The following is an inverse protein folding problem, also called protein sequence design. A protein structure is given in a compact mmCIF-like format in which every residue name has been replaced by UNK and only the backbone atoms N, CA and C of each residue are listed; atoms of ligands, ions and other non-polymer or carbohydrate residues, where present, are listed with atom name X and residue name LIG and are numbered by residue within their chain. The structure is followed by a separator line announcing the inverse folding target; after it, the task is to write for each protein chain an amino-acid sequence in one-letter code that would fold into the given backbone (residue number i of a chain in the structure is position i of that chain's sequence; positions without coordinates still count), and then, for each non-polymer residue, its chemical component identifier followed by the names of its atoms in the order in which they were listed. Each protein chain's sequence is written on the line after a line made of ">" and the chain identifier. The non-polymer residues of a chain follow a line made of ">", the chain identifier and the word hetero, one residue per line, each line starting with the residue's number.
data_IF_076986544781
#
_entry.id   IF_076986544781
#
_cell.length_a   1.000
_cell.length_b   1.000
_cell.length_c   1.000
_cell.angle_alpha   90.00
_cell.angle_beta   90.00
_cell.angle_gamma   90.00
#
_symmetry.space_group_name_H-M   'P 1'
#
loop_
_entity.id
_entity.type
_entity.pdbx_description
1 polymer ?
#
# COMPACT_ATOMS: atom_id res chain seq x y z
N UNK A 1 -25.19 2.83 18.73
CA UNK A 1 -25.27 3.09 17.44
C UNK A 1 -24.51 1.70 16.61
N UNK A 2 -24.05 1.01 16.90
CA UNK A 2 -22.98 0.61 16.12
C UNK A 2 -22.34 0.71 14.74
N UNK A 3 -21.91 1.77 14.64
CA UNK A 3 -20.71 2.56 13.97
C UNK A 3 -20.09 1.74 14.36
N UNK A 4 -19.20 1.39 13.07
CA UNK A 4 -17.49 0.98 13.10
C UNK A 4 -17.01 2.55 12.71
N UNK A 5 -15.50 2.53 12.95
CA UNK A 5 -15.01 3.63 11.83
C UNK A 5 -13.30 2.91 12.16
N UNK A 6 -12.60 2.60 10.75
CA UNK A 6 -11.05 2.01 11.07
C UNK A 6 -10.51 2.54 9.45
N UNK A 7 -9.27 2.96 9.55
CA UNK A 7 -8.62 3.68 8.48
C UNK A 7 -7.59 2.15 7.83
N UNK A 8 -7.57 2.12 6.83
CA UNK A 8 -6.36 1.38 5.85
C UNK A 8 -5.52 2.31 5.26
N UNK A 9 -4.38 2.12 5.95
CA UNK A 9 -2.99 2.83 5.22
C UNK A 9 -2.25 1.41 3.77
N UNK A 10 -2.37 2.04 3.39
CA UNK A 10 -1.54 1.18 2.07
C UNK A 10 -0.06 1.18 1.95
N UNK A 11 0.79 0.52 1.59
CA UNK A 11 1.80 1.06 1.02
C UNK A 11 2.03 1.30 -0.88
N UNK A 12 2.98 0.93 -1.21
CA UNK A 12 3.51 1.09 -2.82
C UNK A 12 2.26 0.28 -3.34
N UNK A 13 1.07 0.67 -4.08
CA UNK A 13 -0.02 -0.31 -4.34
C UNK A 13 0.19 -0.15 -5.81
N UNK A 14 0.58 -1.41 -6.30
CA UNK A 14 0.56 -1.22 -8.19
C UNK A 14 -0.53 -0.71 -8.48
N UNK A 15 -0.48 0.15 -9.68
CA UNK A 15 -1.42 0.35 -10.56
C UNK A 15 -1.02 1.60 -11.05
N UNK A 16 -1.84 2.51 -12.10
CA UNK A 16 -1.32 3.39 -12.76
C UNK A 16 -0.88 4.41 -12.29
N UNK A 17 -1.07 5.14 -11.38
CA UNK A 17 -0.78 5.90 -10.70
C UNK A 17 0.83 5.72 -10.12
N UNK A 18 1.20 4.77 -9.44
CA UNK A 18 2.37 4.13 -8.89
C UNK A 18 3.39 4.34 -10.13
N UNK A 19 2.82 3.52 -11.23
CA UNK A 19 3.57 3.43 -12.75
C UNK A 19 4.31 4.31 -13.31
N UNK A 20 3.57 5.64 -12.90
CA UNK A 20 3.59 6.99 -13.81
C UNK A 20 4.57 7.78 -12.21
N UNK A 21 4.44 8.07 -11.43
CA UNK A 21 5.23 8.54 -10.37
C UNK A 21 7.01 7.42 -10.35
N UNK A 22 6.84 6.18 -10.72
CA UNK A 22 8.32 5.85 -11.32
C UNK A 22 8.87 6.16 -12.14
N UNK A 23 8.18 6.32 -13.29
CA UNK A 23 8.64 7.00 -14.57
C UNK A 23 9.25 8.25 -14.52
N UNK A 24 8.39 8.92 -13.98
CA UNK A 24 8.58 10.79 -13.61
C UNK A 24 10.12 10.59 -12.83
N UNK A 25 9.63 9.73 -11.92
CA UNK A 25 11.56 10.12 -10.34
C UNK A 25 12.62 9.43 -11.26
N UNK A 26 12.29 8.27 -12.29
CA UNK A 26 13.62 7.51 -12.94
C UNK A 26 13.95 8.99 -13.78
N UNK A 27 13.50 9.69 -14.72
CA UNK A 27 13.52 9.98 -15.57
C UNK A 27 14.30 11.80 -14.97
N UNK A 28 13.92 12.08 -13.68
CA UNK A 28 14.69 12.84 -12.96
C UNK A 28 15.92 12.99 -12.45
N UNK A 29 16.00 11.56 -12.04
CA UNK A 29 16.85 10.95 -11.20
C UNK A 29 18.15 10.46 -12.49
N UNK A 30 17.57 10.04 -13.79
CA UNK A 30 18.89 9.55 -15.10
C UNK A 30 18.94 8.39 -14.19
N UNK A 31 17.86 7.53 -14.37
CA UNK A 31 18.20 6.03 -13.85
C UNK A 31 17.04 5.26 -14.53
N UNK A 32 17.51 3.79 -15.02
CA UNK A 32 16.33 2.80 -15.32
C UNK A 32 14.93 2.96 -14.59
N UNK A 33 13.39 2.74 -15.04
CA UNK A 33 12.43 2.62 -14.73
C UNK A 33 12.34 1.27 -13.49
N UNK A 34 13.37 0.20 -13.77
CA UNK A 34 13.23 -1.03 -13.27
C UNK A 34 14.56 -0.66 -12.16
N UNK A 35 15.14 0.06 -12.19
CA UNK A 35 16.10 0.50 -10.65
C UNK A 35 15.38 1.61 -10.07
N UNK A 36 14.29 2.12 -10.50
CA UNK A 36 13.64 3.14 -9.34
C UNK A 36 12.83 2.59 -9.08
N UNK A 37 12.06 1.17 -10.19
CA UNK A 37 10.95 0.06 -9.04
C UNK A 37 11.53 -0.20 -7.51
N UNK A 38 13.18 -1.07 -7.75
CA UNK A 38 13.18 -1.73 -7.19
C UNK A 38 13.88 -0.89 -5.98
N UNK A 39 14.10 0.65 -5.89
CA UNK A 39 14.35 1.39 -4.70
C UNK A 39 12.92 1.42 -4.38
N UNK A 40 11.71 1.86 -5.10
CA UNK A 40 9.99 1.96 -4.60
C UNK A 40 9.78 0.92 -4.00
N UNK A 41 9.99 -0.18 -4.14
CA UNK A 41 9.55 -1.57 -3.08
C UNK A 41 10.37 -1.74 -2.47
N UNK A 42 12.13 -1.74 -1.97
CA UNK A 42 12.95 -1.49 -1.50
C UNK A 42 12.85 -0.89 -0.17
N UNK A 43 11.88 -0.20 -0.28
CA UNK A 43 11.20 0.35 1.54
C UNK A 43 10.59 -0.62 2.43
N UNK A 44 10.22 -1.73 1.82
CA UNK A 44 9.11 -2.93 2.13
C UNK A 44 10.50 -3.94 2.76
N UNK A 45 10.01 -4.80 3.75
CA UNK A 45 10.44 -6.10 4.20
C UNK A 45 10.24 -6.86 3.02
N UNK A 46 8.77 -6.97 2.69
CA UNK A 46 8.59 -7.63 1.70
C UNK A 46 8.71 -7.99 -0.05
N UNK A 47 9.63 -6.40 -0.13
CA UNK A 47 9.66 -6.34 -1.03
C UNK A 47 9.02 -6.38 -2.33
N UNK A 48 7.63 -6.03 -2.54
CA UNK A 48 6.91 -6.30 -3.57
C UNK A 48 5.48 -4.55 -3.41
N UNK A 49 4.69 -4.63 -3.94
CA UNK A 49 4.27 -3.93 -3.98
C UNK A 49 2.74 -4.34 -3.63
N UNK A 50 1.95 -3.65 -3.08
CA UNK A 50 0.92 -3.69 -2.29
C UNK A 50 -0.33 -4.24 -3.94
N UNK A 51 -1.18 -5.30 -4.05
CA UNK A 51 -2.00 -5.05 -5.03
C UNK A 51 -3.59 -4.82 -4.66
N UNK A 52 -4.18 -3.76 -5.53
CA UNK A 52 -5.37 -3.01 -5.28
C UNK A 52 -6.01 -4.16 -4.78
N UNK A 53 -6.19 -5.51 -4.85
CA UNK A 53 -6.95 -6.35 -4.63
C UNK A 53 -6.89 -6.56 -2.67
N UNK A 54 -5.45 -6.74 -2.65
CA UNK A 54 -4.99 -6.55 -0.93
C UNK A 54 -5.35 -5.44 -0.40
N UNK A 55 -5.98 -4.51 -1.01
CA UNK A 55 -6.24 -3.26 -0.05
C UNK A 55 -7.87 -3.06 -0.24
N UNK A 56 -8.58 -3.77 -0.97
CA UNK A 56 -10.26 -4.78 -1.35
C UNK A 56 -10.56 -5.35 -0.20
N UNK A 57 -9.23 -6.66 -0.26
CA UNK A 57 -9.84 -7.88 1.09
C UNK A 57 -9.89 -7.66 2.35
N UNK A 58 -8.72 -6.08 2.54
CA UNK A 58 -8.70 -5.75 3.87
C UNK A 58 -9.91 -5.19 4.18
N UNK A 59 -10.32 -4.26 3.27
CA UNK A 59 -12.07 -3.09 3.42
C UNK A 59 -13.31 -4.55 3.31
N UNK A 60 -12.75 -5.68 3.12
CA UNK A 60 -14.17 -6.51 2.75
C UNK A 60 -13.92 -7.01 3.97
N UNK A 61 -13.11 -7.21 4.68
CA UNK A 61 -12.69 -8.16 6.09
C UNK A 61 -13.12 -7.06 7.27
N UNK A 62 -13.08 -5.68 7.18
CA UNK A 62 -13.54 -5.18 8.47
C UNK A 62 -14.81 -4.92 7.84
N UNK A 63 -15.59 -4.69 7.20
CA UNK A 63 -16.92 -4.30 6.77
C UNK A 63 -17.53 -5.57 6.66
N UNK A 64 -17.08 -7.21 6.84
CA UNK A 64 -17.66 -8.31 7.26
C UNK A 64 -17.90 -8.49 8.40
N UNK A 65 -18.94 -9.73 8.62
CA UNK A 65 -19.31 -9.98 10.27
C UNK A 65 -17.97 -10.33 10.81
N UNK A 66 -16.82 -10.79 10.41
CA UNK A 66 -16.00 -11.46 11.11
C UNK A 66 -15.14 -9.49 11.61
N UNK A 67 -15.62 -8.57 11.18
CA UNK A 67 -14.59 -7.36 11.88
C UNK A 67 -15.85 -6.88 12.48
N UNK A 68 -16.85 -7.07 13.31
CA UNK A 68 -17.99 -7.07 14.14
C UNK A 68 -17.16 -5.67 15.26
N UNK A 69 -15.99 -6.65 15.75
CA UNK A 69 -14.90 -6.17 17.18
C UNK A 69 -14.05 -5.05 16.88
N UNK A 70 -14.41 -4.32 15.40
CA UNK A 70 -12.65 -4.18 15.30
C UNK A 70 -13.06 -2.48 14.55
N UNK A 71 -12.64 -1.72 15.97
CA UNK A 71 -13.37 -0.51 15.05
C UNK A 71 -12.09 0.64 15.98
N UNK A 72 -11.94 1.59 15.59
CA UNK A 72 -10.86 2.61 15.86
C UNK A 72 -9.55 2.08 15.28
N UNK A 73 -9.03 1.39 14.28
CA UNK A 73 -8.12 0.97 14.19
C UNK A 73 -7.28 1.06 13.32
N UNK A 74 -6.20 1.46 12.79
CA UNK A 74 -5.97 1.56 11.61
C UNK A 74 -4.96 0.19 10.80
N UNK A 75 -5.01 -0.14 10.06
CA UNK A 75 -4.62 -1.40 9.43
C UNK A 75 -3.49 -1.35 8.07
N UNK A 76 -2.59 -1.21 8.10
CA UNK A 76 -1.18 -1.15 7.69
C UNK A 76 -1.07 -2.19 6.65
N UNK A 77 -1.40 -2.10 5.36
CA UNK A 77 -1.40 -2.85 3.99
C UNK A 77 -0.17 -2.32 3.44
N UNK A 78 1.12 -2.80 3.45
CA UNK A 78 2.04 -2.13 3.16
C UNK A 78 2.94 -2.70 2.75
N UNK A 79 3.22 -4.13 2.94
CA UNK A 79 4.34 -4.99 2.83
C UNK A 79 5.56 -5.07 4.03
N UNK A 80 5.12 -4.58 4.77
CA UNK A 80 6.23 -4.36 6.11
C UNK A 80 7.18 -2.98 5.48
N UNK A 81 6.41 -1.64 5.41
CA UNK A 81 7.17 -0.47 5.03
C UNK A 81 8.07 0.00 5.77
N UNK A 82 9.24 0.08 5.79
CA UNK A 82 10.61 0.43 7.11
C UNK A 82 11.19 1.59 7.38
N UNK A 83 10.31 2.45 6.04
CA UNK A 83 10.75 4.34 6.18
C UNK A 83 9.47 4.68 5.57
N UNK A 84 9.61 6.30 6.25
CA UNK A 84 8.58 6.94 6.56
C UNK A 84 9.39 7.95 5.40
N UNK A 85 8.73 8.27 3.74
CA UNK A 85 9.06 8.66 2.77
C UNK A 85 8.95 10.21 2.91
#
# INVERSE_FOLDING_TARGET
>A
YGIRVNAILPGPVDGPRIRAVIKAKAEAANISENEMTERTVGVTSLKCFVTQQDIANMALYLASPFGTTISGQTMCVDGDMQTTM
#
